data_IF_553287936967
#
_entry.id   IF_553287936967
#
_cell.length_a   1.000
_cell.length_b   1.000
_cell.length_c   1.000
_cell.angle_alpha   90.00
_cell.angle_beta   90.00
_cell.angle_gamma   90.00
#
_symmetry.space_group_name_H-M   'P 1'
#
loop_
_entity.id
_entity.type
_entity.pdbx_description
1 polymer ?
#
# COMPACT_ATOMS: atom_id res chain seq x y z
N UNK A 1 20.70 68.12 -34.89
CA UNK A 1 21.11 66.46 -34.51
C UNK A 1 19.36 65.86 -33.23
N UNK A 2 18.62 65.57 -33.62
CA UNK A 2 17.39 64.84 -32.73
C UNK A 2 17.91 63.66 -32.60
N UNK A 3 17.12 63.24 -31.49
CA UNK A 3 17.70 61.43 -31.17
C UNK A 3 16.46 60.66 -31.94
N UNK A 4 17.21 59.65 -31.79
CA UNK A 4 16.45 58.35 -32.35
C UNK A 4 15.07 57.55 -31.91
N UNK A 5 14.02 57.34 -32.48
CA UNK A 5 12.91 56.84 -31.97
C UNK A 5 13.13 55.66 -30.98
N UNK A 6 11.67 55.96 -29.89
CA UNK A 6 11.56 54.49 -29.32
C UNK A 6 10.62 53.48 -29.73
N UNK A 7 10.95 52.39 -29.95
CA UNK A 7 10.19 51.80 -30.58
C UNK A 7 8.72 51.37 -30.11
N UNK A 8 7.52 50.56 -29.93
CA UNK A 8 6.67 50.69 -29.16
C UNK A 8 6.57 49.28 -28.87
N UNK A 9 6.26 49.68 -27.57
CA UNK A 9 6.64 48.26 -26.63
C UNK A 9 5.01 47.49 -26.80
N UNK A 10 5.11 46.12 -27.32
CA UNK A 10 4.37 45.13 -27.91
C UNK A 10 3.38 45.17 -26.34
N UNK A 11 1.98 45.45 -26.53
CA UNK A 11 1.19 45.19 -25.41
C UNK A 11 0.47 43.57 -25.41
N UNK A 12 1.22 43.19 -24.03
CA UNK A 12 1.16 41.29 -23.83
C UNK A 12 -0.66 41.61 -23.32
N UNK A 13 -0.83 40.39 -23.98
CA UNK A 13 -2.55 40.11 -24.37
C UNK A 13 -2.16 39.40 -22.73
N UNK A 14 -3.57 39.06 -22.12
CA UNK A 14 -3.65 38.24 -20.71
C UNK A 14 -3.80 36.55 -21.53
N UNK A 15 -2.17 35.75 -21.25
CA UNK A 15 -2.31 34.62 -21.78
C UNK A 15 -3.63 33.98 -20.23
N UNK A 16 -4.63 33.30 -20.98
CA UNK A 16 -5.59 32.47 -20.10
C UNK A 16 -4.69 31.42 -19.87
N UNK A 17 -4.82 31.09 -18.77
CA UNK A 17 -4.59 29.63 -17.61
C UNK A 17 -5.16 28.52 -18.66
N UNK A 18 -4.24 27.80 -18.42
CA UNK A 18 -4.47 26.12 -19.52
C UNK A 18 -5.78 25.76 -19.01
N UNK A 19 -7.36 25.27 -19.38
CA UNK A 19 -8.46 24.37 -18.91
C UNK A 19 -7.93 23.28 -17.91
N UNK A 20 -7.63 23.10 -16.78
CA UNK A 20 -7.70 21.85 -15.67
C UNK A 20 -8.55 21.00 -16.53
N UNK A 21 -8.22 19.31 -16.35
CA UNK A 21 -8.56 18.51 -16.87
C UNK A 21 -9.65 18.54 -15.26
N UNK A 22 -10.88 18.28 -15.78
CA UNK A 22 -12.30 17.99 -14.56
C UNK A 22 -12.21 16.14 -13.88
N UNK A 23 -11.36 16.26 -13.01
CA UNK A 23 -11.46 14.61 -12.22
C UNK A 23 -13.23 15.15 -12.02
N UNK A 24 -13.77 13.43 -12.18
CA UNK A 24 -15.08 13.73 -11.99
C UNK A 24 -15.02 13.36 -10.21
N UNK A 25 -14.42 13.65 -9.56
CA UNK A 25 -14.57 13.37 -8.51
C UNK A 25 -14.27 14.61 -7.34
N UNK A 26 -15.77 15.02 -6.24
CA UNK A 26 -15.79 16.42 -5.80
C UNK A 26 -14.30 16.34 -4.35
N UNK A 27 -13.55 17.50 -4.91
CA UNK A 27 -12.89 17.98 -4.06
C UNK A 27 -13.04 17.60 -2.17
N UNK A 28 -12.29 17.05 -1.17
CA UNK A 28 -12.31 17.01 -0.37
C UNK A 28 -12.03 18.69 0.62
N UNK A 29 -13.16 19.33 0.67
CA UNK A 29 -13.48 20.23 1.19
C UNK A 29 -12.90 20.88 2.22
N UNK A 30 -12.00 21.82 2.68
CA UNK A 30 -10.84 21.97 3.70
C UNK A 30 -12.26 22.35 5.14
N UNK A 31 -13.03 22.76 4.74
CA UNK A 31 -14.17 22.84 5.52
C UNK A 31 -15.14 21.64 6.14
N UNK A 32 -14.59 20.71 5.52
CA UNK A 32 -15.32 18.96 5.98
C UNK A 32 -14.41 18.61 6.63
N UNK A 33 -12.90 19.02 6.57
CA UNK A 33 -11.79 18.82 7.38
C UNK A 33 -12.03 19.25 8.65
N UNK A 34 -12.10 20.87 8.70
CA UNK A 34 -12.41 21.39 10.16
C UNK A 34 -13.35 21.55 10.82
N UNK A 35 -14.45 20.35 9.89
CA UNK A 35 -15.52 20.53 11.35
C UNK A 35 -14.87 18.75 11.62
N UNK A 36 -14.39 17.88 11.29
CA UNK A 36 -14.08 16.38 11.94
C UNK A 36 -12.75 17.40 12.69
N UNK A 37 -12.09 18.35 12.94
CA UNK A 37 -11.75 18.53 14.26
C UNK A 37 -11.90 19.62 15.63
N UNK A 38 -12.87 18.96 15.53
CA UNK A 38 -13.78 19.21 16.89
C UNK A 38 -14.04 17.68 17.84
N UNK A 39 -12.96 16.91 17.70
CA UNK A 39 -13.10 15.68 18.35
C UNK A 39 -12.27 15.41 19.11
N UNK A 40 -12.41 15.54 20.41
CA UNK A 40 -11.10 14.77 21.72
C UNK A 40 -11.50 13.82 21.78
N UNK A 41 -11.46 13.27 21.02
CA UNK A 41 -11.73 11.38 20.95
C UNK A 41 -10.70 11.33 20.73
N UNK A 42 -10.09 9.89 20.80
CA UNK A 42 -8.85 9.36 20.57
C UNK A 42 -9.07 9.22 18.78
N UNK A 43 -7.78 9.38 17.93
CA UNK A 43 -8.30 9.01 16.78
C UNK A 43 -8.09 7.20 16.35
N UNK A 44 -9.19 6.90 15.54
CA UNK A 44 -8.74 5.11 14.98
C UNK A 44 -7.80 5.33 13.66
N UNK A 45 -6.88 4.40 14.00
CA UNK A 45 -5.91 4.24 13.46
C UNK A 45 -5.84 4.01 11.66
N UNK A 46 -7.40 3.56 11.92
CA UNK A 46 -7.73 3.30 10.23
C UNK A 46 -8.23 4.99 9.04
N UNK A 47 -9.22 5.39 10.32
CA UNK A 47 -10.33 6.22 9.83
C UNK A 47 -9.86 7.46 9.77
N UNK A 48 -9.23 7.64 11.34
CA UNK A 48 -8.79 9.25 11.49
C UNK A 48 -7.36 9.49 11.38
N UNK A 49 -6.37 8.85 11.45
CA UNK A 49 -5.02 9.20 10.76
C UNK A 49 -5.06 9.24 9.15
N UNK A 50 -4.42 10.50 8.88
CA UNK A 50 -4.78 10.94 7.92
C UNK A 50 -3.39 10.21 6.88
N UNK A 51 -3.78 9.80 5.69
CA UNK A 51 -2.40 8.54 4.77
C UNK A 51 -1.09 10.29 4.76
N UNK A 52 -0.95 11.17 5.08
CA UNK A 52 -0.29 12.33 4.58
C UNK A 52 0.06 12.76 3.74
N UNK A 53 0.73 13.90 3.41
CA UNK A 53 0.64 14.85 1.99
C UNK A 53 1.62 14.33 1.08
N UNK A 54 2.56 13.55 1.60
CA UNK A 54 3.30 12.92 -0.01
C UNK A 54 2.64 11.66 -0.57
N UNK A 55 1.38 11.22 -0.20
CA UNK A 55 0.93 10.18 -0.92
C UNK A 55 0.33 10.30 -2.74
N UNK A 56 0.32 9.41 -3.41
CA UNK A 56 0.88 7.98 -2.89
C UNK A 56 2.46 7.22 -2.77
N UNK A 57 3.09 8.30 -2.79
CA UNK A 57 4.45 7.99 -2.35
C UNK A 57 4.81 7.85 -1.59
N UNK A 58 4.87 8.69 -0.39
CA UNK A 58 5.06 9.02 0.91
C UNK A 58 3.85 8.64 1.74
N UNK A 59 3.76 7.78 2.84
CA UNK A 59 2.30 7.50 3.39
C UNK A 59 2.76 7.37 4.88
N UNK A 60 1.75 7.71 5.59
CA UNK A 60 1.92 6.72 6.86
C UNK A 60 2.07 5.93 6.74
N UNK A 61 2.37 4.88 8.11
CA UNK A 61 2.11 3.39 7.77
C UNK A 61 1.63 3.18 9.61
N UNK A 62 0.32 2.49 10.00
CA UNK A 62 0.54 2.12 11.43
C UNK A 62 0.79 0.58 10.88
N UNK A 63 1.59 0.53 12.06
CA UNK A 63 2.37 -1.00 12.18
C UNK A 63 2.09 -2.07 13.50
N UNK A 64 1.50 -3.21 12.61
CA UNK A 64 0.65 -3.82 13.62
C UNK A 64 1.86 -5.34 14.01
N UNK A 65 2.55 -4.97 13.40
CA UNK A 65 3.93 -6.39 13.38
C UNK A 65 5.26 -5.64 13.97
N UNK A 66 5.60 -6.35 14.72
CA UNK A 66 7.16 -5.93 15.00
C UNK A 66 8.19 -6.81 13.51
N UNK A 67 9.29 -6.27 13.74
CA UNK A 67 10.53 -7.44 13.18
C UNK A 67 10.61 -8.37 13.99
N UNK A 68 10.68 -9.53 13.77
CA UNK A 68 11.10 -10.67 14.46
C UNK A 68 10.16 -11.26 15.52
N UNK A 69 8.65 -10.42 15.12
CA UNK A 69 7.62 -11.26 15.80
C UNK A 69 7.00 -12.70 15.64
N UNK A 70 6.81 -13.48 16.26
CA UNK A 70 5.71 -15.01 15.96
C UNK A 70 4.52 -14.99 16.37
N UNK A 71 4.21 -13.72 16.63
CA UNK A 71 2.49 -13.25 17.00
C UNK A 71 2.10 -12.47 15.97
N UNK A 72 1.17 -12.64 14.95
CA UNK A 72 0.22 -11.91 14.02
C UNK A 72 -0.43 -11.35 15.01
N UNK A 73 -0.78 -10.19 14.79
CA UNK A 73 -1.41 -8.87 15.14
C UNK A 73 -2.38 -8.57 13.97
N UNK A 74 -3.51 -8.27 14.34
CA UNK A 74 -3.86 -7.49 13.61
C UNK A 74 -4.73 -5.66 13.84
N UNK A 75 -5.19 -5.12 13.09
CA UNK A 75 -6.41 -4.32 13.36
C UNK A 75 -7.65 -4.67 13.83
N UNK A 76 -8.40 -4.39 14.75
CA UNK A 76 -9.71 -4.76 14.73
C UNK A 76 -10.38 -3.83 14.18
N UNK A 77 -10.96 -3.40 13.36
CA UNK A 77 -11.35 -2.75 12.34
C UNK A 77 -12.44 -1.69 12.94
N UNK A 78 -13.45 -2.54 14.20
CA UNK A 78 -14.53 -2.21 14.81
C UNK A 78 -13.91 -1.43 15.92
N UNK A 79 -13.04 -1.71 16.57
CA UNK A 79 -12.40 -0.60 17.38
C UNK A 79 -10.99 0.49 17.92
N UNK A 80 -10.55 -0.40 16.62
CA UNK A 80 -9.11 0.45 16.09
C UNK A 80 -8.18 0.03 16.62
N UNK A 81 -8.19 -1.21 18.05
CA UNK A 81 -7.68 -1.76 18.91
C UNK A 81 -6.21 -2.89 18.30
N UNK A 82 -4.98 -3.02 18.54
CA UNK A 82 -4.87 -3.98 18.22
C UNK A 82 -5.09 -5.72 18.64
N UNK A 83 -5.37 -6.58 18.26
CA UNK A 83 -5.49 -7.72 18.81
C UNK A 83 -4.58 -8.77 18.01
N UNK A 84 -4.79 -9.80 18.83
CA UNK A 84 -4.05 -11.13 18.63
C UNK A 84 -4.94 -11.74 18.04
N UNK A 85 -4.38 -12.01 16.02
CA UNK A 85 -5.38 -12.83 15.16
C UNK A 85 -5.03 -14.36 15.76
N UNK A 86 -3.60 -14.92 15.83
CA UNK A 86 -2.73 -15.79 16.13
C UNK A 86 -1.12 -15.92 16.32
N UNK A 87 -1.07 -16.72 16.69
CA UNK A 87 0.47 -17.29 16.78
C UNK A 87 0.83 -17.79 15.66
N UNK A 88 2.26 -17.75 14.80
CA UNK A 88 2.26 -18.43 13.42
C UNK A 88 2.69 -19.79 13.70
N UNK A 89 1.76 -20.63 13.16
CA UNK A 89 1.92 -22.01 13.35
C UNK A 89 3.08 -22.97 12.70
N UNK A 90 4.35 -22.07 11.63
CA UNK A 90 5.45 -22.53 11.69
C UNK A 90 6.48 -21.94 12.35
N UNK A 91 7.87 -22.14 12.52
CA UNK A 91 8.94 -21.50 13.51
C UNK A 91 9.57 -20.60 12.49
N UNK A 92 8.70 -19.88 11.93
CA UNK A 92 8.79 -18.25 11.38
C UNK A 92 8.72 -17.04 12.00
N UNK A 93 9.36 -15.90 11.30
CA UNK A 93 8.83 -14.60 12.51
C UNK A 93 8.99 -13.77 11.56
N UNK A 94 8.26 -12.56 11.32
CA UNK A 94 7.96 -11.73 10.37
C UNK A 94 9.51 -10.81 10.16
N UNK A 95 10.00 -11.03 9.04
CA UNK A 95 11.23 -10.32 8.56
C UNK A 95 11.58 -9.01 8.84
N UNK A 96 10.31 -8.36 8.31
CA UNK A 96 10.58 -7.11 8.81
C UNK A 96 9.18 -6.43 9.61
N UNK A 97 9.31 -5.20 9.85
CA UNK A 97 8.26 -4.07 10.30
C UNK A 97 6.81 -4.10 9.44
N UNK A 98 5.61 -4.73 9.96
CA UNK A 98 4.28 -4.30 9.26
C UNK A 98 3.13 -4.03 9.78
N UNK A 99 2.38 -3.84 8.94
CA UNK A 99 1.51 -3.25 9.18
C UNK A 99 0.35 -2.73 7.67
N UNK A 100 -0.07 -1.49 8.41
CA UNK A 100 -0.88 -1.03 6.78
C UNK A 100 -1.23 0.44 6.53
N UNK A 101 -1.47 1.11 5.52
CA UNK A 101 -1.72 2.03 5.19
C UNK A 101 -3.19 3.02 6.00
N UNK A 102 -3.45 3.67 6.09
CA UNK A 102 -4.58 4.61 6.67
C UNK A 102 -5.13 5.60 6.02
N UNK A 103 -6.52 5.30 5.70
CA UNK A 103 -7.53 5.67 4.55
C UNK A 103 -7.45 5.00 3.23
N UNK A 104 -7.36 3.82 3.35
CA UNK A 104 -6.93 2.55 1.81
C UNK A 104 -7.82 1.70 1.93
N UNK A 105 -8.68 0.92 1.07
CA UNK A 105 -9.13 -0.20 1.62
C UNK A 105 -8.95 -1.21 -0.02
N UNK A 106 -9.06 -2.45 -0.07
CA UNK A 106 -8.73 -3.20 -0.73
C UNK A 106 -10.45 -4.29 -0.92
N UNK A 107 -9.95 -5.25 -1.93
CA UNK A 107 -11.11 -5.95 -2.39
C UNK A 107 -11.64 -7.12 -1.34
N UNK A 108 -10.20 -7.29 -0.52
CA UNK A 108 -10.68 -8.43 1.17
C UNK A 108 -11.67 -7.12 2.01
N UNK A 109 -11.91 -6.05 1.54
CA UNK A 109 -12.30 -4.69 3.07
C UNK A 109 -11.47 -5.06 4.27
N UNK A 110 -10.35 -4.90 3.54
CA UNK A 110 -8.64 -4.33 4.51
C UNK A 110 -7.87 -3.06 4.19
N UNK A 111 -7.26 -2.79 4.91
CA UNK A 111 -6.57 -1.50 4.76
C UNK A 111 -5.29 -2.13 3.71
N UNK A 112 -4.37 -1.87 2.67
CA UNK A 112 -4.03 -1.93 2.22
C UNK A 112 -2.24 -2.25 3.03
N UNK A 113 -1.86 -3.21 2.73
CA UNK A 113 -0.76 -4.14 3.43
C UNK A 113 0.87 -3.43 3.05
N UNK A 114 1.64 -3.25 4.09
CA UNK A 114 2.78 -2.90 4.18
C UNK A 114 3.77 -3.06 4.43
N UNK A 115 4.98 -3.75 4.12
CA UNK A 115 6.48 -4.66 4.52
C UNK A 115 7.38 -3.10 4.73
N UNK A 116 7.60 -2.41 5.31
CA UNK A 116 8.49 -1.96 6.33
C UNK A 116 9.87 -2.00 6.66
N UNK A 117 10.67 -1.94 5.83
CA UNK A 117 12.74 -2.02 5.60
C UNK A 117 13.55 -1.47 6.22
N UNK A 118 13.52 -1.12 7.68
CA UNK A 118 14.07 -0.28 8.36
C UNK A 118 15.02 -1.22 9.34
N UNK A 119 16.34 -0.07 9.91
CA UNK A 119 17.14 -0.92 10.97
C UNK A 119 16.48 -1.02 12.38
N UNK A 120 15.81 -0.50 12.83
CA UNK A 120 14.60 -0.66 14.13
C UNK A 120 13.43 -1.40 14.15
N UNK A 121 13.11 -2.25 15.19
CA UNK A 121 11.70 -2.75 15.41
C UNK A 121 10.78 -1.43 15.91
N UNK A 122 9.47 -1.48 15.25
CA UNK A 122 8.72 -0.67 15.33
C UNK A 122 7.47 -1.71 16.67
N UNK A 123 7.07 -0.60 17.58
CA UNK A 123 5.66 -1.31 18.61
C UNK A 123 3.98 -1.52 17.52
N UNK A 124 3.75 -2.42 18.08
CA UNK A 124 1.79 -2.33 17.08
C UNK A 124 1.61 -0.98 18.14
N UNK A 125 0.41 -0.60 16.86
CA UNK A 125 0.31 0.84 16.80
C UNK A 125 0.45 2.32 16.60
N UNK A 126 1.58 2.02 16.83
CA UNK A 126 2.64 2.96 16.29
C UNK A 126 3.03 3.62 14.96
N UNK A 127 3.11 4.63 14.70
CA UNK A 127 2.85 5.10 12.95
C UNK A 127 3.90 5.46 12.76
N UNK A 128 4.42 5.74 11.47
CA UNK A 128 5.54 6.18 10.86
C UNK A 128 5.69 6.53 9.23
N UNK A 129 6.39 7.58 8.97
CA UNK A 129 6.29 7.74 7.28
C UNK A 129 6.98 6.63 5.95
N UNK A 130 6.38 5.86 5.47
CA UNK A 130 6.76 5.39 4.76
C UNK A 130 7.19 5.88 3.40
N UNK A 131 8.03 5.14 2.50
CA UNK A 131 8.20 5.62 0.91
C UNK A 131 8.37 4.15 0.41
N UNK A 132 7.33 4.20 -0.72
CA UNK A 132 6.95 2.85 -1.26
C UNK A 132 8.35 2.62 -2.43
N UNK A 133 8.75 1.38 -2.64
CA UNK A 133 9.78 0.98 -3.22
C UNK A 133 9.47 0.12 -4.63
N UNK A 134 8.65 -0.69 -3.91
CA UNK A 134 8.29 -1.42 -4.88
C UNK A 134 6.87 -2.47 -4.56
N UNK A 135 6.19 -3.37 -5.08
CA UNK A 135 4.88 -4.08 -4.92
C UNK A 135 5.26 -5.61 -4.72
N UNK A 136 5.00 -6.81 -4.26
CA UNK A 136 4.70 -7.71 -3.59
C UNK A 136 3.73 -8.41 -4.19
N UNK A 137 3.38 -9.19 -5.54
CA UNK A 137 1.57 -9.42 -6.19
C UNK A 137 2.28 -10.66 -5.41
N UNK A 138 0.81 -11.34 -4.62
CA UNK A 138 0.66 -12.42 -3.97
C UNK A 138 -1.24 -12.59 -4.36
N UNK A 139 -1.00 -14.33 -4.24
CA UNK A 139 -1.92 -14.84 -4.44
C UNK A 139 -2.37 -15.97 -3.20
N UNK A 140 -3.08 -15.72 -2.47
CA UNK A 140 -3.60 -16.67 -1.26
C UNK A 140 -4.71 -17.38 -1.75
N UNK A 141 -4.53 -18.80 -1.10
CA UNK A 141 -5.39 -19.80 -0.93
C UNK A 141 -5.62 -20.39 -2.51
N UNK A 142 -4.80 -20.68 -3.09
CA UNK A 142 -4.26 -21.56 -4.51
C UNK A 142 -5.02 -23.01 -3.82
N UNK A 143 -6.37 -23.03 -4.14
CA UNK A 143 -6.63 -24.28 -4.33
C UNK A 143 -6.35 -24.75 -5.56
N UNK A 144 -5.46 -26.04 -5.77
CA UNK A 144 -5.69 -26.50 -6.97
C UNK A 144 -6.87 -27.86 -6.88
N UNK A 145 -7.70 -27.35 -7.71
CA UNK A 145 -8.75 -28.74 -7.89
C UNK A 145 -8.06 -29.36 -8.61
N UNK A 146 -8.55 -30.59 -7.50
CA UNK A 146 -8.06 -32.17 -7.73
C UNK A 146 -8.44 -32.76 -9.29
N UNK A 147 -9.93 -31.88 -10.28
CA UNK A 147 -10.21 -31.92 -11.09
C UNK A 147 -9.51 -31.56 -12.28
N UNK A 148 -8.66 -30.62 -12.17
CA UNK A 148 -7.85 -30.42 -13.31
C UNK A 148 -6.28 -30.87 -13.08
N UNK A 149 -5.78 -31.81 -12.64
CA UNK A 149 -4.70 -32.39 -12.97
C UNK A 149 -4.91 -33.24 -14.01
N UNK A 150 -5.94 -33.64 -14.35
CA UNK A 150 -6.46 -34.17 -15.87
C UNK A 150 -6.16 -33.03 -17.15
N UNK A 151 -6.57 -32.12 -16.98
CA UNK A 151 -6.90 -31.22 -17.77
C UNK A 151 -5.30 -30.59 -18.15
N UNK A 152 -4.26 -29.91 -17.31
CA UNK A 152 -3.36 -30.17 -17.58
C UNK A 152 -2.82 -31.21 -18.77
N UNK A 153 -2.83 -32.25 -18.92
CA UNK A 153 -1.82 -32.70 -19.38
C UNK A 153 -2.80 -32.37 -20.95
N UNK A 154 -3.70 -31.63 -21.34
CA UNK A 154 -4.78 -32.00 -22.55
C UNK A 154 -4.51 -30.80 -23.08
N UNK A 155 -3.98 -29.03 -22.00
CA UNK A 155 -4.00 -27.97 -22.32
C UNK A 155 -2.66 -27.80 -22.59
N UNK A 156 -1.50 -28.26 -23.04
CA UNK A 156 -0.03 -27.63 -23.33
C UNK A 156 0.16 -26.52 -24.03
N UNK A 157 -1.22 -26.18 -24.94
CA UNK A 157 -0.77 -24.88 -25.96
C UNK A 157 -0.71 -23.46 -26.28
N UNK A 158 -1.42 -22.75 -24.70
CA UNK A 158 -1.20 -21.94 -23.89
C UNK A 158 -0.56 -21.57 -23.14
N UNK A 159 0.83 -20.80 -23.60
CA UNK A 159 2.05 -20.46 -22.56
C UNK A 159 1.06 -19.26 -21.81
N UNK A 160 0.39 -18.83 -21.74
CA UNK A 160 -0.56 -17.62 -21.65
C UNK A 160 -1.49 -18.17 -20.20
N UNK A 161 -1.58 -18.75 -19.99
CA UNK A 161 -3.00 -19.73 -19.62
C UNK A 161 -2.81 -20.34 -18.73
N UNK A 162 -2.57 -19.88 -17.41
CA UNK A 162 -2.56 -20.41 -16.01
C UNK A 162 -3.42 -19.55 -15.38
N UNK A 163 -4.83 -20.12 -15.42
CA UNK A 163 -5.58 -19.36 -14.08
C UNK A 163 -5.23 -20.39 -12.84
N UNK A 164 -4.75 -19.63 -11.95
CA UNK A 164 -4.64 -19.32 -10.74
C UNK A 164 -5.91 -18.89 -9.70
N UNK A 165 -6.38 -20.06 -9.50
CA UNK A 165 -8.06 -19.01 -8.58
C UNK A 165 -7.20 -19.43 -7.48
N UNK A 166 -7.46 -17.82 -6.82
CA UNK A 166 -7.24 -17.62 -4.84
C UNK A 166 -6.96 -16.27 -5.11
N UNK A 167 -7.49 -15.67 -4.11
CA UNK A 167 -7.55 -14.06 -3.30
C UNK A 167 -6.70 -13.40 -3.29
N UNK A 168 -6.41 -12.29 -4.61
CA UNK A 168 -5.07 -11.48 -4.91
C UNK A 168 -4.88 -10.54 -3.23
N UNK A 169 -3.71 -10.73 -3.05
CA UNK A 169 -3.70 -10.16 -1.54
C UNK A 169 -1.85 -9.37 -1.92
N UNK A 170 -1.78 -8.70 -2.80
CA UNK A 170 -0.96 -7.54 -3.38
C UNK A 170 -0.14 -7.05 -1.97
N UNK A 171 0.81 -6.43 -1.84
CA UNK A 171 1.64 -5.91 -0.44
C UNK A 171 2.44 -5.04 -1.12
N UNK A 172 2.53 -3.78 -0.28
CA UNK A 172 3.50 -2.91 -0.57
C UNK A 172 5.16 -3.17 0.12
N UNK A 173 6.11 -3.01 -0.32
CA UNK A 173 7.29 -3.23 0.20
C UNK A 173 8.00 -1.32 0.22
N UNK A 174 8.24 -1.29 1.10
CA UNK A 174 8.06 0.30 1.44
C UNK A 174 9.81 0.41 2.60
N UNK A 175 9.87 1.83 2.59
CA UNK A 175 11.59 1.85 3.43
C UNK A 175 10.78 3.00 4.34
N UNK A 176 11.14 2.85 5.59
CA UNK A 176 11.00 4.18 6.47
C UNK A 176 11.81 5.23 6.21
N UNK A 177 10.82 6.32 5.28
CA UNK A 177 11.11 7.81 4.88
C UNK A 177 11.92 8.48 5.98
N UNK A 178 12.19 8.03 7.66
CA UNK A 178 12.67 8.90 8.21
C UNK A 178 14.20 8.44 8.95
N UNK A 179 14.23 6.63 8.38
CA UNK A 179 15.61 6.23 8.77
C UNK A 179 16.58 6.26 7.88
N UNK A 180 17.88 7.42 8.71
CA UNK A 180 19.43 7.34 8.15
C UNK A 180 19.63 6.71 7.00
N UNK A 181 19.24 5.13 7.19
CA UNK A 181 20.04 4.00 6.59
C UNK A 181 19.32 3.74 5.01
N UNK A 182 18.08 4.24 5.15
CA UNK A 182 17.26 3.68 4.30
C UNK A 182 16.21 4.89 3.29
N UNK A 183 15.81 5.70 4.23
CA UNK A 183 15.25 7.00 3.12
C UNK A 183 15.72 7.02 1.82
N UNK A 184 17.28 6.50 1.67
CA UNK A 184 17.52 7.36 0.28
C UNK A 184 17.23 5.74 -0.76
N UNK A 185 16.44 4.51 -0.06
CA UNK A 185 15.91 3.60 -1.44
C UNK A 185 14.85 4.37 -2.11
N UNK A 186 14.72 4.22 -3.77
CA UNK A 186 13.57 4.53 -4.32
C UNK A 186 13.18 3.54 -5.04
N UNK A 187 13.85 2.41 -5.06
CA UNK A 187 13.24 0.76 -5.95
C UNK A 187 13.86 -0.23 -5.29
N UNK A 188 13.12 -1.29 -5.64
CA UNK A 188 13.11 -2.35 -5.01
C UNK A 188 14.20 -3.01 -5.49
N UNK A 189 14.66 -2.41 -6.52
CA UNK A 189 15.89 -3.69 -7.50
C UNK A 189 17.41 -2.80 -6.85
N UNK A 190 17.49 -1.40 -5.88
CA UNK A 190 18.14 -1.37 -5.10
C UNK A 190 18.39 -2.27 -3.78
N UNK A 191 17.73 -2.74 -3.41
CA UNK A 191 18.06 -3.42 -2.60
C UNK A 191 18.73 -4.90 -2.41
N UNK A 192 20.03 -5.32 -1.55
CA UNK A 192 20.35 -6.63 -2.30
C UNK A 192 19.50 -7.71 -2.23
N UNK A 193 19.88 -8.63 -3.79
CA UNK A 193 19.22 -10.06 -3.48
C UNK A 193 18.45 -10.80 -3.17
N UNK A 194 19.46 -11.04 -1.67
CA UNK A 194 19.03 -11.59 -0.92
C UNK A 194 18.20 -11.38 0.48
N UNK A 195 17.64 -10.14 0.49
CA UNK A 195 16.20 -9.56 1.27
C UNK A 195 15.51 -9.47 0.40
N UNK A 196 15.11 -9.67 -0.99
CA UNK A 196 14.29 -10.17 -1.63
C UNK A 196 13.77 -11.41 -1.43
N UNK A 197 14.82 -12.54 -1.37
CA UNK A 197 14.67 -13.69 -1.66
C UNK A 197 14.24 -14.16 -0.19
N UNK A 198 14.31 -13.72 0.86
CA UNK A 198 13.96 -14.29 2.73
C UNK A 198 12.53 -13.43 2.21
N UNK A 199 12.08 -12.03 2.19
CA UNK A 199 10.72 -11.79 2.01
C UNK A 199 9.57 -12.93 1.26
N UNK A 200 10.47 -13.36 0.23
CA UNK A 200 9.54 -13.97 -0.44
C UNK A 200 9.00 -15.01 -0.11
N UNK A 201 10.34 -15.79 0.80
CA UNK A 201 10.58 -17.03 1.36
C UNK A 201 9.54 -17.07 2.58
N UNK A 202 9.54 -15.76 3.06
CA UNK A 202 8.47 -15.64 4.63
C UNK A 202 7.22 -15.66 4.21
N UNK A 203 6.38 -15.49 3.22
CA UNK A 203 5.46 -15.41 2.65
C UNK A 203 4.95 -16.52 1.70
N UNK A 204 5.80 -17.27 1.24
CA UNK A 204 5.66 -18.46 0.54
C UNK A 204 5.14 -19.96 2.01
N UNK A 205 5.74 -19.58 3.04
CA UNK A 205 5.93 -20.85 4.47
C UNK A 205 4.89 -20.35 4.97
N UNK A 206 4.70 -18.86 5.29
CA UNK A 206 4.01 -18.67 6.68
C UNK A 206 2.87 -19.41 6.93
N UNK A 207 2.23 -19.68 6.11
CA UNK A 207 0.52 -20.05 6.09
C UNK A 207 0.81 -21.87 5.80
N UNK A 208 2.05 -22.23 5.49
CA UNK A 208 2.22 -23.90 5.03
C UNK A 208 1.29 -24.74 6.36
N UNK A 209 1.53 -24.67 7.45
CA UNK A 209 1.23 -25.67 8.52
C UNK A 209 -0.25 -25.04 8.99
N UNK A 210 -0.28 -24.06 8.03
CA UNK A 210 -2.08 -23.82 8.30
C UNK A 210 -2.74 -24.89 6.93
N UNK A 211 -2.33 -25.43 6.47
CA UNK A 211 -2.95 -26.09 5.37
C UNK A 211 -2.69 -25.37 4.08
N UNK A 212 -2.52 -24.07 4.02
CA UNK A 212 -2.63 -22.63 2.94
C UNK A 212 -1.76 -22.73 2.15
N UNK A 213 -2.06 -22.37 0.55
CA UNK A 213 -1.18 -22.21 -0.33
C UNK A 213 -1.23 -21.02 -0.42
N UNK A 214 0.29 -20.55 -0.44
CA UNK A 214 0.08 -18.70 -1.33
C UNK A 214 1.16 -18.98 -2.44
N UNK A 215 1.01 -18.74 -3.50
CA UNK A 215 1.88 -18.33 -4.37
C UNK A 215 2.40 -16.41 -3.77
N UNK A 216 3.96 -16.17 -4.30
CA UNK A 216 4.41 -14.74 -4.29
C UNK A 216 5.06 -15.07 -5.83
N UNK A 217 4.53 -13.84 -6.35
CA UNK A 217 4.74 -13.71 -8.10
C UNK A 217 6.14 -12.23 -8.23
N UNK A 218 6.49 -12.24 -9.03
CA UNK A 218 8.40 -11.24 -9.68
C UNK A 218 7.61 -10.05 -8.67
N UNK A 219 8.35 -9.14 -7.94
CA UNK A 219 8.49 -8.72 -7.42
C UNK A 219 8.23 -7.25 -8.36
N UNK A 220 7.79 -6.03 -8.41
CA UNK A 220 7.10 -4.86 -9.35
C UNK A 220 8.15 -3.54 -8.84
N UNK A 221 8.40 -2.47 -9.73
CA UNK A 221 8.92 -1.49 -9.23
C UNK A 221 8.05 -0.57 -8.60
N UNK A 222 8.99 0.28 -8.10
CA UNK A 222 8.03 1.76 -6.95
C UNK A 222 7.00 2.20 -7.88
N UNK A 223 6.58 2.37 -9.35
CA UNK A 223 5.56 2.80 -10.20
C UNK A 223 4.57 2.12 -9.97
N UNK A 224 4.40 0.62 -9.89
CA UNK A 224 3.33 -0.33 -9.89
C UNK A 224 2.79 -0.44 -7.99
N UNK A 225 3.92 0.12 -7.18
CA UNK A 225 3.36 0.41 -5.86
C UNK A 225 2.61 1.70 -6.04
N UNK A 226 2.99 2.91 -6.24
CA UNK A 226 1.57 4.11 -6.38
C UNK A 226 0.87 3.44 -6.78
N UNK A 227 0.39 2.68 -7.84
CA UNK A 227 -0.71 2.38 -8.74
C UNK A 227 -1.45 1.71 -7.85
N UNK A 228 -0.88 0.88 -6.80
CA UNK A 228 -1.88 -0.20 -5.61
C UNK A 228 -2.47 1.17 -5.28
N UNK A 229 -1.34 1.98 -4.27
CA UNK A 229 -1.65 2.63 -3.15
C UNK A 229 -2.85 3.79 -3.48
N UNK A 230 -2.74 4.02 -4.98
CA UNK A 230 -3.41 5.13 -5.85
C UNK A 230 -5.21 4.46 -5.76
N UNK A 231 -4.63 3.50 -6.31
CA UNK A 231 -6.48 2.55 -6.46
C UNK A 231 -7.28 2.26 -4.97
N UNK A 232 -5.91 1.99 -4.21
CA UNK A 232 -6.23 1.72 -2.57
C UNK A 232 -7.06 2.99 -1.90
N UNK A 233 -6.43 4.23 -2.11
CA UNK A 233 -7.52 5.20 -1.45
C UNK A 233 -8.72 5.53 -2.51
N UNK A 234 -8.61 5.56 -3.66
CA UNK A 234 -9.98 5.52 -4.38
C UNK A 234 -11.28 4.69 -3.90
N UNK A 235 -10.62 3.67 -3.81
CA UNK A 235 -11.54 2.68 -3.27
C UNK A 235 -12.20 2.80 -1.73
N UNK A 236 -11.29 3.09 -0.76
CA UNK A 236 -11.63 3.96 0.34
C UNK A 236 -12.31 5.13 0.52
N UNK A 237 -12.26 6.16 -0.69
CA UNK A 237 -13.15 7.42 -0.37
C UNK A 237 -14.38 6.92 -0.88
N UNK A 238 -14.65 5.87 -2.30
CA UNK A 238 -15.63 5.47 -2.64
C UNK A 238 -16.48 4.99 -1.47
N UNK A 239 -15.93 4.09 -0.55
CA UNK A 239 -16.63 3.51 0.82
C UNK A 239 -16.92 4.29 1.29
N UNK A 240 -16.27 5.32 1.76
CA UNK A 240 -16.63 6.50 2.85
C UNK A 240 -17.76 7.18 2.83
N UNK A 241 -18.14 7.43 1.08
CA UNK A 241 -19.15 8.07 0.30
C UNK A 241 -20.65 7.74 0.72
N UNK A 242 -20.25 6.34 0.47
CA UNK A 242 -21.42 5.61 0.53
C UNK A 242 -22.09 4.75 1.93
N UNK A 243 -20.91 4.75 2.68
CA UNK A 243 -21.70 5.02 4.57
C UNK A 243 -22.17 6.04 4.99
N UNK A 244 -21.45 7.21 4.39
CA UNK A 244 -21.97 8.81 4.72
C UNK A 244 -23.61 8.86 3.99
N UNK A 245 -23.93 7.75 3.16
CA UNK A 245 -25.60 8.10 2.30
C UNK A 245 -26.29 6.99 2.90
N UNK A 246 -25.90 6.50 3.68
CA UNK A 246 -26.75 5.53 4.56
C UNK A 246 -27.07 5.62 6.19
#
# INVERSE_FOLDING_TARGET
MAPPGETPTDIETPVKPPKSHHSSHPPLNERILSSLTRRSAAAHPWHDLEIGPGAPKIFNCVVEISRGSKVKYELDKKTGLIKVDRVLYSSVVYPHNYGFIPRTLCEDNDPLDVLVIMQEPVLPGCFLRAKAIGVMPMIDQVRLSVTERTALLSLQNDPNCFVIQGEKDDKIIAVCADDPEYRHYNDINELPPHRLAEIRRFFEDYKKNENKEVAVNDFLPASKAYEAVQHSMDLYADYIVESLRR
#
